data_IF_777508087355
#
_entry.id   IF_777508087355
#
_cell.length_a   1.000
_cell.length_b   1.000
_cell.length_c   1.000
_cell.angle_alpha   90.00
_cell.angle_beta   90.00
_cell.angle_gamma   90.00
#
_symmetry.space_group_name_H-M   'P 1'
#
loop_
_entity.id
_entity.type
_entity.pdbx_description
1 polymer ?
#
# COMPACT_ATOMS: atom_id res chain seq x y z
N UNK A 1 -28.23 -5.77 -12.42
CA UNK A 1 -28.39 -4.02 -12.91
C UNK A 1 -27.30 -3.33 -11.71
N UNK A 2 -27.06 -3.81 -10.28
CA UNK A 2 -26.06 -3.32 -9.15
C UNK A 2 -24.73 -3.24 -9.76
N UNK A 3 -24.40 -4.15 -10.34
CA UNK A 3 -22.65 -4.24 -10.75
C UNK A 3 -22.08 -3.19 -11.71
N UNK A 4 -22.99 -2.82 -12.71
CA UNK A 4 -22.99 -1.44 -13.77
C UNK A 4 -23.21 -0.56 -12.86
N UNK A 5 -23.57 0.17 -11.97
CA UNK A 5 -24.07 1.11 -11.26
C UNK A 5 -22.65 1.38 -10.23
N UNK A 6 -21.91 0.53 -9.83
CA UNK A 6 -20.88 0.04 -8.88
C UNK A 6 -19.93 0.42 -9.49
N UNK A 7 -19.43 0.24 -10.67
CA UNK A 7 -18.57 0.51 -11.46
C UNK A 7 -18.02 2.30 -12.07
N UNK A 8 -19.61 3.15 -12.77
CA UNK A 8 -20.06 4.01 -12.99
C UNK A 8 -19.60 4.80 -11.82
N UNK A 9 -19.65 4.58 -10.44
CA UNK A 9 -19.75 5.75 -9.10
C UNK A 9 -18.02 5.59 -9.18
N UNK A 10 -17.57 4.32 -9.18
CA UNK A 10 -15.84 4.02 -8.89
C UNK A 10 -15.41 4.84 -9.76
N UNK A 11 -15.31 4.77 -10.52
CA UNK A 11 -15.05 5.31 -11.87
C UNK A 11 -15.37 7.22 -11.72
N UNK A 12 -16.60 7.59 -11.17
CA UNK A 12 -16.64 9.11 -11.59
C UNK A 12 -15.92 9.53 -9.99
N UNK A 13 -15.95 8.76 -8.82
CA UNK A 13 -14.32 9.31 -8.22
C UNK A 13 -13.28 9.05 -8.27
N UNK A 14 -13.06 8.41 -9.09
CA UNK A 14 -11.67 8.37 -9.50
C UNK A 14 -10.90 9.74 -10.14
N UNK A 15 -11.86 9.89 -11.29
CA UNK A 15 -12.27 10.95 -12.06
C UNK A 15 -12.44 12.28 -11.28
N UNK A 16 -13.22 12.43 -10.23
CA UNK A 16 -13.30 13.75 -9.79
C UNK A 16 -12.09 13.38 -8.74
N UNK A 17 -11.37 12.71 -8.06
CA UNK A 17 -9.89 12.60 -7.58
C UNK A 17 -8.85 12.90 -8.88
N UNK A 18 -9.35 12.74 -9.51
CA UNK A 18 -7.91 12.92 -10.65
C UNK A 18 -8.49 14.74 -11.07
N UNK A 19 -9.06 15.29 -11.54
CA UNK A 19 -9.69 16.61 -11.77
C UNK A 19 -8.97 17.62 -11.05
N UNK A 20 -8.82 17.41 -9.75
CA UNK A 20 -8.24 18.40 -8.68
C UNK A 20 -7.37 18.26 -8.94
N UNK A 21 -6.17 17.00 -9.32
CA UNK A 21 -4.88 16.98 -9.59
C UNK A 21 -4.54 17.85 -10.47
N UNK A 22 -5.16 17.62 -11.89
CA UNK A 22 -5.30 17.85 -13.15
C UNK A 22 -5.20 19.27 -13.32
N UNK A 23 -6.23 20.00 -12.96
CA UNK A 23 -5.48 21.75 -12.54
C UNK A 23 -4.34 22.19 -11.77
N UNK A 24 -3.68 21.44 -11.48
CA UNK A 24 -2.09 21.83 -10.33
C UNK A 24 -1.06 21.53 -11.15
N UNK A 25 -0.91 20.13 -11.87
CA UNK A 25 0.19 19.66 -12.55
C UNK A 25 -0.03 19.52 -14.22
N UNK A 26 1.09 19.25 -14.49
CA UNK A 26 1.01 18.56 -16.13
C UNK A 26 0.57 17.19 -16.19
N UNK A 27 -0.47 17.30 -17.10
CA UNK A 27 -0.85 15.67 -17.26
C UNK A 27 0.11 14.37 -17.25
N UNK A 28 1.19 14.70 -18.29
CA UNK A 28 2.27 13.65 -18.16
C UNK A 28 2.65 13.50 -16.74
N UNK A 29 3.07 14.25 -15.83
CA UNK A 29 3.38 14.49 -14.57
C UNK A 29 2.61 13.44 -13.89
N UNK A 30 1.13 13.99 -14.28
CA UNK A 30 0.22 13.66 -12.88
C UNK A 30 0.00 12.35 -13.25
N UNK A 31 0.23 11.66 -14.80
CA UNK A 31 -0.19 9.84 -14.93
C UNK A 31 1.04 9.61 -14.48
N UNK A 32 2.00 9.73 -14.33
CA UNK A 32 3.12 9.14 -13.56
C UNK A 32 3.26 9.08 -12.31
N UNK A 33 3.02 9.87 -11.38
CA UNK A 33 2.30 9.93 -10.37
C UNK A 33 1.30 8.61 -9.51
N UNK A 34 0.47 9.36 -10.67
CA UNK A 34 -1.25 8.56 -10.22
C UNK A 34 -0.90 6.88 -10.47
N UNK A 35 0.28 6.76 -11.32
CA UNK A 35 0.54 5.16 -11.63
C UNK A 35 1.40 4.03 -10.88
N UNK A 36 2.51 5.46 -10.16
CA UNK A 36 3.27 5.02 -9.27
C UNK A 36 2.42 4.88 -8.00
N UNK A 37 1.31 5.43 -7.20
CA UNK A 37 1.42 5.48 -6.09
C UNK A 37 -0.30 4.30 -6.24
N UNK A 38 -0.89 4.13 -7.60
CA UNK A 38 -1.72 2.53 -7.99
C UNK A 38 -1.16 1.36 -7.74
N UNK A 39 0.21 1.48 -8.72
CA UNK A 39 0.79 0.40 -8.53
C UNK A 39 1.52 -0.11 -6.79
N UNK A 40 2.05 1.09 -6.22
CA UNK A 40 2.26 1.10 -4.53
C UNK A 40 0.86 0.15 -4.10
N UNK A 41 0.24 1.22 -3.82
CA UNK A 41 -1.09 0.45 -3.30
C UNK A 41 -1.42 -1.03 -3.59
N UNK A 42 -1.56 -1.02 -4.86
CA UNK A 42 -1.46 -2.69 -5.52
C UNK A 42 -0.35 -3.77 -4.53
N UNK A 43 0.79 -3.44 -4.23
CA UNK A 43 2.36 -3.97 -3.74
C UNK A 43 1.77 -4.19 -2.36
N UNK A 44 1.64 -2.69 -1.88
CA UNK A 44 1.33 -2.97 -0.41
C UNK A 44 0.10 -3.76 0.26
N UNK A 45 -0.45 -4.19 -0.52
CA UNK A 45 -2.36 -4.28 -0.28
C UNK A 45 -2.11 -5.99 -0.41
N UNK A 46 -1.23 -5.99 -1.31
CA UNK A 46 -0.61 -7.73 -1.47
C UNK A 46 0.18 -8.21 -0.56
N UNK A 47 1.08 -7.44 0.03
CA UNK A 47 2.25 -7.57 0.60
C UNK A 47 1.39 -8.18 2.18
N UNK A 48 0.36 -7.09 2.20
CA UNK A 48 0.03 -6.82 4.16
C UNK A 48 -1.42 -8.45 3.73
N UNK A 49 -1.60 -8.79 2.65
CA UNK A 49 -2.59 -9.81 2.90
C UNK A 49 -1.91 -11.33 2.89
N UNK A 50 -0.25 -11.43 1.85
CA UNK A 50 0.66 -12.45 2.48
C UNK A 50 0.86 -12.77 3.65
N UNK A 51 1.72 -11.39 4.10
CA UNK A 51 1.92 -11.24 5.27
C UNK A 51 1.06 -12.24 6.83
N UNK A 52 0.26 -11.77 6.16
CA UNK A 52 -1.03 -12.28 7.63
C UNK A 52 -1.21 -14.07 7.58
N UNK A 53 -1.55 -13.81 5.97
CA UNK A 53 -1.46 -15.47 5.61
C UNK A 53 -0.61 -16.04 5.73
N UNK A 54 1.04 -15.57 6.02
CA UNK A 54 2.00 -16.33 6.95
C UNK A 54 1.46 -16.54 8.35
N UNK A 55 1.21 -15.49 8.77
CA UNK A 55 1.46 -15.47 10.12
C UNK A 55 0.21 -16.34 11.00
N UNK A 56 -0.93 -16.51 10.15
CA UNK A 56 -2.52 -17.21 10.49
C UNK A 56 -3.01 -18.00 9.72
N UNK A 57 -2.52 -18.47 8.47
CA UNK A 57 -3.18 -19.38 7.40
C UNK A 57 -4.42 -18.57 7.19
N UNK A 58 -4.91 -17.75 6.91
CA UNK A 58 -6.48 -16.82 7.42
C UNK A 58 -5.94 -15.82 6.15
N UNK A 59 -6.99 -15.28 5.90
CA UNK A 59 -7.60 -14.12 5.24
C UNK A 59 -7.69 -12.88 6.06
N UNK A 60 -7.21 -11.60 6.10
CA UNK A 60 -7.72 -10.97 6.86
C UNK A 60 -8.68 -10.26 6.71
N UNK A 61 -10.49 -10.10 7.48
CA UNK A 61 -10.89 -9.29 7.11
C UNK A 61 -10.88 -7.78 6.78
N UNK A 62 -10.04 -7.22 7.24
CA UNK A 62 -9.57 -5.84 6.53
C UNK A 62 -7.97 -5.46 6.47
N UNK A 63 -7.24 -4.82 5.58
CA UNK A 63 -5.91 -4.43 5.39
C UNK A 63 -5.70 -3.89 7.06
N UNK A 64 -6.52 -3.02 7.57
CA UNK A 64 -5.68 -2.92 9.33
C UNK A 64 -5.67 -3.44 10.12
N UNK A 65 -6.49 -4.55 10.27
CA UNK A 65 -5.86 -6.18 10.94
C UNK A 65 -4.83 -6.62 10.78
N UNK A 66 -5.08 -6.80 9.36
CA UNK A 66 -3.06 -6.99 8.84
C UNK A 66 -1.92 -6.52 9.11
N UNK A 67 -1.98 -4.99 9.23
CA UNK A 67 -1.25 -4.14 9.65
C UNK A 67 -0.80 -4.76 10.48
N UNK A 68 -1.93 -4.51 12.10
CA UNK A 68 -1.74 -4.31 13.05
C UNK A 68 -1.33 -6.10 13.51
N UNK A 69 -1.12 -7.19 12.98
CA UNK A 69 -0.89 -8.46 12.92
C UNK A 69 0.35 -8.29 12.45
N UNK A 70 1.19 -8.03 11.66
CA UNK A 70 1.93 -7.75 11.02
C UNK A 70 2.95 -6.81 12.15
N UNK A 71 2.86 -5.71 12.58
CA UNK A 71 2.89 -4.69 13.43
C UNK A 71 3.53 -5.55 14.90
N UNK A 72 2.69 -6.44 15.42
CA UNK A 72 2.62 -7.46 16.68
C UNK A 72 3.63 -8.14 16.01
N UNK A 73 4.20 -9.11 14.61
CA UNK A 73 4.90 -10.50 14.65
C UNK A 73 6.07 -9.76 14.76
N UNK A 74 6.34 -8.70 14.00
CA UNK A 74 7.57 -7.19 14.65
C UNK A 74 8.00 -7.44 15.78
N UNK A 75 7.23 -7.28 16.58
CA UNK A 75 8.20 -6.76 18.46
C UNK A 75 8.09 -8.58 18.68
N UNK A 76 7.79 -9.25 18.38
CA UNK A 76 8.46 -11.11 18.59
C UNK A 76 9.52 -11.65 18.53
N UNK A 77 9.95 -12.49 19.28
CA UNK A 77 11.60 -12.97 18.70
C UNK A 77 11.60 -12.96 17.63
N UNK A 78 10.10 -13.71 16.73
CA UNK A 78 10.07 -14.42 15.81
C UNK A 78 10.44 -13.48 13.98
N UNK A 79 10.30 -12.30 14.48
CA UNK A 79 10.20 -11.22 13.61
C UNK A 79 12.22 -11.17 12.29
N UNK A 80 12.85 -11.82 12.70
CA UNK A 80 13.82 -11.83 11.60
C UNK A 80 13.42 -13.16 10.73
N UNK A 81 13.07 -14.32 11.34
CA UNK A 81 12.20 -15.74 10.85
C UNK A 81 11.17 -15.08 9.45
N UNK A 82 10.07 -14.31 10.06
CA UNK A 82 9.13 -13.72 9.36
C UNK A 82 9.61 -13.56 8.17
N UNK A 83 10.82 -12.29 8.65
CA UNK A 83 11.21 -11.24 7.53
C UNK A 83 11.87 -12.04 6.60
N UNK A 84 12.56 -13.21 6.95
CA UNK A 84 13.17 -14.05 5.69
C UNK A 84 12.45 -14.45 4.77
N UNK A 85 11.42 -15.31 5.33
CA UNK A 85 10.63 -15.85 4.60
C UNK A 85 9.36 -14.84 3.75
N UNK A 86 9.13 -13.74 4.09
CA UNK A 86 8.55 -12.81 3.33
C UNK A 86 9.47 -12.62 2.01
N UNK A 87 10.66 -12.46 2.35
CA UNK A 87 11.98 -12.36 1.23
C UNK A 87 11.99 -13.08 0.61
N UNK A 88 11.86 -14.04 0.81
CA UNK A 88 11.69 -15.23 -0.35
C UNK A 88 11.15 -15.89 -1.11
N UNK A 89 9.59 -15.17 -0.01
CA UNK A 89 8.31 -15.56 -1.19
C UNK A 89 7.80 -13.84 -2.03
N UNK A 90 7.51 -12.51 -1.38
CA UNK A 90 8.06 -11.42 -2.14
C UNK A 90 9.21 -10.94 -2.34
N UNK A 91 10.29 -11.32 -2.68
CA UNK A 91 11.35 -10.82 -3.32
C UNK A 91 11.78 -8.93 -2.56
N UNK A 92 10.37 -8.66 -2.09
CA UNK A 92 10.54 -7.09 -1.24
C UNK A 92 9.93 -7.19 0.39
N UNK A 93 10.20 -6.24 0.76
CA UNK A 93 9.91 -5.88 2.05
C UNK A 93 9.40 -4.66 2.85
N UNK A 94 8.09 -4.53 2.74
CA UNK A 94 7.90 -2.58 3.34
C UNK A 94 7.37 -2.86 5.01
N UNK A 95 8.50 -2.23 5.53
CA UNK A 95 7.56 -1.44 6.41
C UNK A 95 6.90 -1.32 6.79
N UNK A 96 6.19 -1.47 8.00
CA UNK A 96 4.73 -1.32 8.65
C UNK A 96 4.35 0.20 8.44
N UNK A 97 5.47 1.03 8.98
CA UNK A 97 5.07 2.45 9.03
C UNK A 97 4.82 2.98 7.20
N UNK A 98 5.79 2.40 6.19
CA UNK A 98 5.19 2.79 4.83
C UNK A 98 4.52 1.78 4.31
N UNK A 99 3.57 1.14 4.52
CA UNK A 99 2.86 0.69 3.73
C UNK A 99 1.13 1.50 3.39
N UNK A 100 0.89 1.39 2.39
CA UNK A 100 -0.37 2.26 1.89
C UNK A 100 -1.43 2.30 2.89
N UNK A 101 -1.94 1.49 3.95
CA UNK A 101 -2.85 1.46 4.39
C UNK A 101 -2.28 2.92 5.96
N UNK A 102 -1.37 3.07 6.31
CA UNK A 102 -0.38 4.21 6.34
C UNK A 102 -0.45 5.41 6.12
N UNK A 103 -0.46 5.20 4.82
CA UNK A 103 -0.07 6.34 4.33
C UNK A 103 -1.47 6.79 3.97
N UNK A 104 -2.53 6.01 3.53
CA UNK A 104 -3.96 6.88 3.82
C UNK A 104 -4.36 6.72 4.85
N UNK A 105 -3.84 6.37 6.07
CA UNK A 105 -4.63 6.61 7.48
C UNK A 105 -3.99 8.43 7.23
N UNK A 106 -2.86 8.64 7.42
CA UNK A 106 -1.58 9.64 7.32
C UNK A 106 -2.64 10.68 6.52
N UNK A 107 -2.81 10.78 5.26
CA UNK A 107 -3.63 11.84 4.48
C UNK A 107 -4.54 12.28 4.78
N UNK A 108 -5.68 11.03 5.67
CA UNK A 108 -6.89 11.45 6.06
C UNK A 108 -6.65 12.67 7.36
N UNK A 109 -5.64 12.32 8.31
CA UNK A 109 -5.03 12.87 9.43
C UNK A 109 -4.28 14.26 8.78
N UNK A 110 -4.23 14.34 7.69
CA UNK A 110 -3.36 15.79 7.50
C UNK A 110 -1.61 15.90 8.00
N UNK A 111 -1.33 14.26 7.91
CA UNK A 111 0.33 14.02 8.40
C UNK A 111 1.02 13.83 7.53
N UNK A 112 0.24 13.45 6.28
CA UNK A 112 0.84 12.42 5.36
C UNK A 112 2.10 13.83 4.63
N UNK A 113 3.63 12.70 4.49
CA UNK A 113 4.93 13.62 4.33
C UNK A 113 4.78 13.10 3.43
N UNK A 114 5.10 13.69 1.94
CA UNK A 114 5.99 13.04 0.61
C UNK A 114 7.24 12.35 0.53
N UNK A 115 8.08 12.78 1.66
CA UNK A 115 9.37 12.10 2.12
C UNK A 115 9.00 10.82 2.26
N UNK A 116 8.00 10.21 3.22
CA UNK A 116 7.88 8.20 3.53
C UNK A 116 7.26 7.95 2.20
N UNK A 117 6.78 8.61 0.95
CA UNK A 117 6.49 7.82 -0.05
C UNK A 117 7.48 7.45 -1.11
N UNK A 118 8.56 8.51 -0.95
CA UNK A 118 9.72 8.66 -1.97
C UNK A 118 10.37 7.58 -0.92
N UNK A 119 10.95 7.21 0.52
CA UNK A 119 11.34 6.25 1.07
C UNK A 119 11.13 5.18 0.85
N UNK A 120 9.59 4.51 0.41
CA UNK A 120 9.12 3.38 0.73
C UNK A 120 9.38 3.39 -0.98
N UNK A 121 8.87 4.33 -2.25
CA UNK A 121 9.43 3.79 -3.40
C UNK A 121 11.15 3.03 -3.38
N UNK A 122 11.68 3.95 -2.51
CA UNK A 122 13.39 3.75 -2.70
C UNK A 122 13.77 2.03 -2.37
N UNK A 123 12.90 1.88 -0.89
CA UNK A 123 12.85 0.80 -0.17
C UNK A 123 12.48 -0.30 -1.20
N UNK A 124 11.27 -0.62 -1.89
CA UNK A 124 10.82 -1.29 -3.02
C UNK A 124 11.83 -1.33 -4.26
N UNK A 125 12.59 -0.37 -4.69
CA UNK A 125 13.35 -0.39 -5.71
C UNK A 125 15.04 -1.20 -5.32
N UNK A 126 15.22 -1.14 -4.23
CA UNK A 126 16.60 -1.94 -3.65
C UNK A 126 15.99 -2.98 -2.69
N UNK A 127 14.60 -3.17 -3.08
CA UNK A 127 14.67 -4.83 -2.64
C UNK A 127 15.27 -5.90 -3.24
N UNK A 128 15.66 -5.66 -4.12
CA UNK A 128 16.20 -6.63 -5.09
C UNK A 128 17.27 -6.27 -6.28
N UNK A 129 18.27 -6.72 -5.84
CA UNK A 129 19.40 -6.07 -6.88
C UNK A 129 19.77 -6.87 -8.58
#
# INVERSE_FOLDING_TARGET
MAELENSKDLISVLWSGADILRSKMDANEYKDYLLGIVFYKYLSDSFLIKVYDLIYDEKPENLKVALEAYKEALKDSSAEELKEQIKSECHYVIEPELTYTCFADAARNNSFNREQLQKAFNNIEQSDP
#
